data_IF_011301121813
#
_entry.id   IF_011301121813
#
_cell.length_a   1.000
_cell.length_b   1.000
_cell.length_c   1.000
_cell.angle_alpha   90.00
_cell.angle_beta   90.00
_cell.angle_gamma   90.00
#
_symmetry.space_group_name_H-M   'P 1'
#
loop_
_entity.id
_entity.type
_entity.pdbx_description
1 polymer ?
#
# COMPACT_ATOMS: atom_id res chain seq x y z
N UNK A 1 20.02 -6.89 -11.51
CA UNK A 1 18.03 -6.25 -11.42
C UNK A 1 17.73 -7.27 -12.33
N UNK A 2 16.63 -8.37 -11.58
CA UNK A 2 15.77 -9.52 -12.60
C UNK A 2 15.03 -8.54 -13.26
N UNK A 3 14.46 -8.61 -14.43
CA UNK A 3 13.56 -8.58 -15.55
C UNK A 3 11.99 -7.53 -15.06
N UNK A 4 11.66 -8.04 -13.95
CA UNK A 4 10.59 -7.80 -13.55
C UNK A 4 10.97 -6.54 -12.73
N UNK A 5 11.72 -6.22 -12.38
CA UNK A 5 12.23 -4.87 -11.57
C UNK A 5 12.44 -3.91 -12.51
N UNK A 6 12.58 -3.76 -13.80
CA UNK A 6 12.65 -3.40 -15.35
C UNK A 6 11.34 -2.30 -15.25
N UNK A 7 10.17 -3.19 -15.41
CA UNK A 7 8.70 -2.19 -15.37
C UNK A 7 8.55 -1.51 -14.12
N UNK A 8 8.06 -0.04 -14.41
CA UNK A 8 7.71 1.06 -13.46
C UNK A 8 6.25 -0.02 -12.64
N UNK A 9 6.36 -0.32 -11.49
CA UNK A 9 5.17 -0.51 -10.64
C UNK A 9 4.06 0.03 -10.98
N UNK A 10 3.21 0.07 -11.24
CA UNK A 10 2.35 1.02 -11.50
C UNK A 10 1.47 0.86 -10.69
N UNK A 11 0.84 0.06 -9.38
CA UNK A 11 -0.19 -0.31 -8.31
C UNK A 11 0.39 -1.26 -7.64
N UNK A 12 -0.21 -0.45 -6.40
CA UNK A 12 0.51 -1.51 -5.17
C UNK A 12 -0.50 -2.14 -4.24
N UNK A 13 -0.98 -3.45 -3.51
CA UNK A 13 -1.93 -3.75 -3.48
C UNK A 13 -1.99 -3.65 -2.12
N UNK A 14 -2.21 -3.18 -0.56
CA UNK A 14 -1.64 -3.72 0.28
C UNK A 14 -3.31 -4.51 1.12
N UNK A 15 -2.95 -5.77 1.75
CA UNK A 15 -3.90 -6.44 2.60
C UNK A 15 -4.14 -5.65 4.05
N UNK A 16 -5.05 -5.31 4.31
CA UNK A 16 -4.45 -4.90 6.02
C UNK A 16 -5.68 -5.93 6.70
N UNK A 17 -4.74 -6.72 7.49
CA UNK A 17 -5.54 -7.77 8.79
C UNK A 17 -5.78 -6.37 9.63
N UNK A 18 -6.89 -6.26 10.26
CA UNK A 18 -7.37 -6.30 12.27
C UNK A 18 -6.91 -7.82 12.61
N UNK A 19 -6.58 -6.69 14.14
CA UNK A 19 -6.06 -7.78 14.80
C UNK A 19 -6.96 -8.30 15.21
N UNK A 20 -8.55 -8.19 15.49
CA UNK A 20 -9.77 -8.95 15.34
C UNK A 20 -10.55 -9.75 14.36
N UNK A 21 -10.12 -11.11 14.32
CA UNK A 21 -10.59 -11.97 13.52
C UNK A 21 -11.78 -12.37 12.96
N UNK A 22 -12.65 -11.55 13.55
CA UNK A 22 -14.24 -11.10 12.92
C UNK A 22 -13.99 -10.13 11.65
N UNK A 23 -13.10 -9.06 11.76
CA UNK A 23 -13.19 -8.45 10.78
C UNK A 23 -12.57 -8.76 9.47
N UNK A 24 -13.47 -8.41 8.48
CA UNK A 24 -12.69 -8.79 7.00
C UNK A 24 -11.86 -8.42 6.28
N UNK A 25 -10.72 -8.71 6.67
CA UNK A 25 -9.17 -7.79 5.87
C UNK A 25 -9.79 -6.90 4.40
N UNK A 26 -9.26 -5.99 5.10
CA UNK A 26 -9.67 -4.46 3.58
C UNK A 26 -8.37 -4.41 2.83
N UNK A 27 -9.22 -4.31 1.34
CA UNK A 27 -7.84 -4.42 0.49
C UNK A 27 -8.15 -3.12 0.06
N UNK A 28 -6.34 -2.36 0.03
CA UNK A 28 -6.22 -0.97 -0.40
C UNK A 28 -5.32 -0.70 -1.27
N UNK A 29 -5.60 -0.41 -2.53
CA UNK A 29 -5.23 -0.09 -3.68
C UNK A 29 -4.25 1.43 -3.60
N UNK A 30 -3.07 1.35 -3.42
CA UNK A 30 -2.35 2.45 -2.84
C UNK A 30 -1.19 3.02 -4.28
N UNK A 31 -1.07 3.97 -4.25
CA UNK A 31 -0.02 4.66 -5.47
C UNK A 31 1.36 4.36 -5.22
N UNK A 32 1.76 3.48 -5.96
CA UNK A 32 3.28 2.48 -6.03
C UNK A 32 4.42 3.85 -5.17
N UNK A 33 4.52 4.39 -5.51
CA UNK A 33 5.54 5.47 -5.93
C UNK A 33 5.41 5.88 -4.37
N UNK A 34 4.20 6.75 -3.91
CA UNK A 34 4.23 6.72 -2.08
C UNK A 34 4.70 5.42 -1.59
N UNK A 35 3.56 5.03 -1.43
CA UNK A 35 3.50 3.28 -0.78
C UNK A 35 4.90 2.71 -0.74
N UNK A 36 5.90 2.86 -2.19
CA UNK A 36 7.27 2.95 -1.93
C UNK A 36 8.41 3.70 -1.05
N UNK A 37 7.78 4.35 -0.57
CA UNK A 37 8.90 5.54 -0.25
C UNK A 37 8.19 5.44 1.24
N UNK A 38 7.17 5.05 1.70
CA UNK A 38 7.15 4.94 3.16
C UNK A 38 7.35 3.39 3.66
N UNK A 39 6.97 2.21 2.75
CA UNK A 39 7.50 1.64 3.21
C UNK A 39 8.71 0.48 3.09
N UNK A 40 9.27 1.12 1.75
CA UNK A 40 10.93 0.68 1.46
C UNK A 40 11.95 1.74 1.93
N UNK A 41 11.44 3.30 2.02
CA UNK A 41 12.62 3.97 1.96
C UNK A 41 12.38 4.84 3.56
N UNK A 42 11.51 4.66 4.01
CA UNK A 42 11.11 5.08 5.56
C UNK A 42 10.80 6.63 5.48
N UNK A 43 10.45 6.91 4.40
CA UNK A 43 10.14 8.33 4.51
C UNK A 43 8.56 8.87 4.43
N UNK A 44 8.04 9.42 5.19
CA UNK A 44 7.19 10.27 5.75
C UNK A 44 6.36 9.24 7.33
N UNK A 45 5.23 10.06 7.36
CA UNK A 45 4.26 9.36 8.48
C UNK A 45 3.25 8.77 8.15
N UNK A 46 2.95 7.54 8.95
CA UNK A 46 1.63 6.29 8.75
C UNK A 46 0.38 7.26 8.81
N UNK A 47 -0.04 8.33 9.00
CA UNK A 47 -1.02 9.18 8.67
C UNK A 47 -1.08 9.98 7.17
N UNK A 48 0.01 10.14 7.14
CA UNK A 48 0.19 11.23 5.42
C UNK A 48 0.00 10.02 4.38
N UNK A 49 0.44 8.92 4.69
CA UNK A 49 0.72 7.63 3.77
C UNK A 49 -1.03 6.78 3.91
N UNK A 50 -1.80 6.96 4.82
CA UNK A 50 -2.77 6.38 4.73
C UNK A 50 -4.04 7.19 4.17
N UNK A 51 -3.39 8.88 4.21
CA UNK A 51 -5.05 9.66 3.85
C UNK A 51 -4.47 9.98 2.75
N UNK A 52 -3.56 10.06 2.28
CA UNK A 52 -3.15 10.39 0.54
C UNK A 52 -2.56 9.37 -0.38
N UNK A 53 -2.09 8.44 0.30
CA UNK A 53 -1.49 7.10 -0.73
C UNK A 53 -1.84 5.79 -0.65
N UNK A 54 -3.24 5.67 -0.02
CA UNK A 54 -3.94 4.43 -0.05
C UNK A 54 -5.33 4.51 -0.87
N UNK A 55 -6.00 4.28 -0.95
CA UNK A 55 -7.78 4.05 -1.19
C UNK A 55 -7.94 2.80 -0.69
N UNK A 56 -9.38 2.77 -0.05
CA UNK A 56 -10.27 1.62 -0.06
C UNK A 56 -11.35 1.55 -1.05
N UNK A 57 -10.68 -0.02 -1.54
CA UNK A 57 -11.42 -0.94 -2.67
C UNK A 57 -12.73 -0.89 -1.64
N UNK A 58 -13.94 -0.49 -2.04
CA UNK A 58 -15.26 -0.66 -1.52
C UNK A 58 -15.53 -2.43 -2.17
N UNK A 59 -15.76 -3.56 -0.95
CA UNK A 59 -16.05 -4.48 -1.87
C UNK A 59 -17.39 -4.80 -1.98
#
# INVERSE_FOLDING_TARGET
MGQYAKKPIKQLIVVMHSDNQRNPPQVCIGKAKCSIDFWVHQKGEYQNWYKNCIHFKEL
#
